data_IF_814628448952
#
_entry.id   IF_814628448952
#
_cell.length_a   1.000
_cell.length_b   1.000
_cell.length_c   1.000
_cell.angle_alpha   90.00
_cell.angle_beta   90.00
_cell.angle_gamma   90.00
#
_symmetry.space_group_name_H-M   'P 1'
#
loop_
_entity.id
_entity.type
_entity.pdbx_description
1 polymer ?
#
# COMPACT_ATOMS: atom_id res chain seq x y z
N UNK A 1 -15.24 -16.99 -87.88
CA UNK A 1 -15.51 -15.51 -88.44
C UNK A 1 -15.57 -14.79 -87.50
N UNK A 2 -14.64 -13.71 -87.27
CA UNK A 2 -15.47 -12.65 -86.93
C UNK A 2 -15.60 -12.62 -85.46
N UNK A 3 -15.50 -10.95 -84.63
CA UNK A 3 -14.34 -10.31 -84.85
C UNK A 3 -13.66 -9.63 -83.73
N UNK A 4 -12.42 -9.08 -83.80
CA UNK A 4 -11.92 -8.10 -82.19
C UNK A 4 -12.82 -7.51 -82.13
N UNK A 5 -12.60 -6.98 -80.21
CA UNK A 5 -12.33 -5.52 -80.20
C UNK A 5 -11.64 -5.10 -78.97
N UNK A 6 -10.39 -4.39 -78.71
CA UNK A 6 -9.95 -3.62 -77.69
C UNK A 6 -10.10 -2.32 -77.41
N UNK A 7 -10.56 -1.70 -76.67
CA UNK A 7 -10.57 -0.56 -75.62
C UNK A 7 -10.78 -0.64 -74.27
N UNK A 8 -9.51 0.47 -73.81
CA UNK A 8 -9.09 0.53 -72.33
C UNK A 8 -10.37 2.02 -71.64
N UNK A 9 -10.60 1.98 -70.79
CA UNK A 9 -11.51 3.05 -69.56
C UNK A 9 -11.96 2.92 -68.33
N UNK A 10 -11.11 4.28 -68.19
CA UNK A 10 -11.25 4.02 -66.23
C UNK A 10 -12.48 4.47 -66.06
N UNK A 11 -12.74 4.13 -64.90
CA UNK A 11 -13.74 5.10 -63.37
C UNK A 11 -13.77 3.37 -62.77
N UNK A 12 -13.05 3.53 -61.25
CA UNK A 12 -13.61 4.46 -60.19
C UNK A 12 -14.71 3.98 -58.89
N UNK A 13 -13.92 3.17 -58.08
CA UNK A 13 -14.93 3.54 -57.29
C UNK A 13 -14.20 2.74 -55.74
N UNK A 14 -14.35 3.84 -55.12
CA UNK A 14 -13.67 3.85 -53.50
C UNK A 14 -14.97 3.38 -52.51
N UNK A 15 -14.34 2.41 -51.92
CA UNK A 15 -14.94 1.70 -50.96
C UNK A 15 -14.06 2.13 -49.67
N UNK A 16 -14.76 3.15 -49.16
CA UNK A 16 -14.48 3.46 -47.95
C UNK A 16 -15.03 2.26 -47.06
N UNK A 17 -14.34 1.51 -46.52
CA UNK A 17 -14.83 0.68 -45.09
C UNK A 17 -14.74 1.15 -44.26
N UNK A 18 -16.16 1.65 -43.38
CA UNK A 18 -16.28 1.88 -42.04
C UNK A 18 -15.01 1.35 -40.74
N UNK A 19 -14.73 2.20 -40.29
CA UNK A 19 -13.90 1.64 -38.77
C UNK A 19 -14.98 1.37 -37.72
N UNK A 20 -14.76 -0.07 -37.71
CA UNK A 20 -15.47 -1.30 -36.55
C UNK A 20 -14.57 -1.14 -36.01
N UNK A 21 -14.87 -0.70 -34.55
CA UNK A 21 -14.43 -1.61 -33.18
C UNK A 21 -12.85 -1.03 -32.81
N UNK A 22 -13.01 0.30 -32.21
CA UNK A 22 -11.83 0.01 -31.13
C UNK A 22 -12.78 -0.23 -30.08
N UNK A 23 -12.21 -1.68 -29.71
CA UNK A 23 -12.41 -2.31 -28.86
C UNK A 23 -11.56 -3.15 -28.46
N UNK A 24 -10.90 -3.33 -26.67
CA UNK A 24 -10.27 -4.10 -25.77
C UNK A 24 -8.62 -3.13 -26.42
N UNK A 25 -8.34 -2.27 -25.32
CA UNK A 25 -7.52 -2.15 -24.44
C UNK A 25 -8.00 -1.47 -23.20
N UNK A 26 -8.92 -1.46 -22.43
CA UNK A 26 -8.95 -1.47 -21.16
C UNK A 26 -9.24 -2.55 -20.56
N UNK A 27 -7.43 -3.18 -19.91
CA UNK A 27 -7.41 -3.91 -18.85
C UNK A 27 -7.75 -3.95 -17.79
N UNK A 28 -8.89 -4.71 -17.26
CA UNK A 28 -9.40 -4.35 -16.19
C UNK A 28 -8.24 -4.10 -14.92
N UNK A 29 -7.52 -3.37 -14.63
CA UNK A 29 -6.70 -3.14 -13.47
C UNK A 29 -7.51 -3.01 -11.97
N UNK A 30 -7.27 -3.85 -11.18
CA UNK A 30 -7.79 -4.49 -9.99
C UNK A 30 -7.50 -2.99 -9.08
N UNK A 31 -8.67 -2.61 -8.34
CA UNK A 31 -8.55 -1.85 -7.66
C UNK A 31 -6.96 -1.12 -6.35
N UNK A 32 -6.49 -2.41 -6.15
CA UNK A 32 -4.92 -2.33 -5.31
C UNK A 32 -3.79 -2.28 -6.70
N UNK A 33 -4.25 -2.45 -7.70
CA UNK A 33 -3.22 -1.96 -8.80
C UNK A 33 -2.62 -0.47 -9.12
N UNK A 34 -4.21 0.17 -9.84
CA UNK A 34 -4.65 1.71 -9.34
C UNK A 34 -4.13 2.43 -8.52
N UNK A 35 -4.01 2.11 -6.92
CA UNK A 35 -3.23 2.90 -5.92
C UNK A 35 -1.62 1.88 -5.69
N UNK A 36 -1.48 1.41 -6.36
CA UNK A 36 -0.02 1.22 -6.50
C UNK A 36 0.63 1.59 -7.64
N UNK A 37 0.34 2.25 -8.54
CA UNK A 37 0.82 2.58 -9.92
C UNK A 37 0.42 4.61 -9.50
N UNK A 38 -0.27 5.05 -8.73
CA UNK A 38 -0.75 6.54 -7.71
C UNK A 38 0.64 6.67 -7.01
N UNK A 39 0.90 5.45 -6.39
CA UNK A 39 2.14 5.51 -4.98
C UNK A 39 3.09 5.60 -5.55
N UNK A 40 3.46 4.90 -7.18
CA UNK A 40 4.71 4.72 -7.57
C UNK A 40 5.31 6.67 -8.46
N UNK A 41 4.08 7.80 -8.27
CA UNK A 41 4.54 9.11 -8.42
C UNK A 41 4.92 9.55 -7.53
N UNK A 42 4.53 9.60 -6.07
CA UNK A 42 4.67 10.14 -4.96
C UNK A 42 6.06 10.16 -4.76
N UNK A 43 6.98 11.29 -4.76
CA UNK A 43 7.89 11.28 -4.27
C UNK A 43 8.16 11.78 -2.66
N UNK A 44 8.36 11.06 -1.65
CA UNK A 44 8.19 11.18 -0.31
C UNK A 44 9.33 12.19 0.34
N UNK A 45 9.21 13.29 0.78
CA UNK A 45 9.70 14.09 1.60
C UNK A 45 9.86 13.74 2.91
N UNK A 46 10.80 14.10 3.85
CA UNK A 46 11.14 14.00 5.33
C UNK A 46 9.72 14.36 5.59
N UNK A 47 9.43 15.40 5.77
CA UNK A 47 8.23 16.00 6.50
C UNK A 47 7.01 15.00 6.10
N UNK A 48 6.90 14.90 4.82
CA UNK A 48 5.14 14.32 4.33
C UNK A 48 5.48 12.66 4.65
N UNK A 49 6.30 12.11 4.70
CA UNK A 49 6.76 10.60 5.17
C UNK A 49 6.08 10.65 6.65
N UNK A 50 6.89 11.39 7.46
CA UNK A 50 6.23 11.46 8.93
C UNK A 50 4.96 11.86 8.97
N UNK A 51 4.52 12.96 8.07
CA UNK A 51 2.84 13.04 8.91
C UNK A 51 2.09 12.21 8.30
N UNK A 52 2.64 11.43 7.43
CA UNK A 52 1.49 10.29 7.17
C UNK A 52 2.29 8.21 7.82
N UNK A 53 3.45 8.00 8.49
CA UNK A 53 3.72 7.39 8.80
C UNK A 53 3.54 7.18 10.56
N UNK A 54 3.55 8.64 10.77
CA UNK A 54 2.70 8.55 12.51
C UNK A 54 1.67 8.06 12.31
N UNK A 55 0.43 8.32 11.70
CA UNK A 55 -0.57 7.66 12.00
C UNK A 55 -0.73 5.95 11.80
N UNK A 56 0.02 5.70 10.35
CA UNK A 56 -0.01 4.65 9.58
C UNK A 56 0.73 3.34 10.79
N UNK A 57 1.86 3.81 11.57
CA UNK A 57 2.32 2.88 12.93
C UNK A 57 1.58 3.06 14.24
N UNK A 58 0.31 4.12 14.17
CA UNK A 58 -0.80 4.18 15.45
C UNK A 58 -1.49 2.69 14.86
N UNK A 59 -2.04 3.13 13.84
CA UNK A 59 -3.21 1.81 13.73
C UNK A 59 -2.59 0.43 13.38
N UNK A 60 -1.33 0.59 13.59
CA UNK A 60 -0.53 -0.87 13.66
C UNK A 60 -0.44 -1.16 14.98
N UNK A 61 -0.09 -0.29 15.99
CA UNK A 61 -0.34 -0.47 17.22
C UNK A 61 -1.67 -0.97 17.90
N UNK A 62 -2.58 -0.14 17.89
CA UNK A 62 -3.64 -0.36 18.38
C UNK A 62 -3.95 -1.65 17.63
N UNK A 63 -3.79 -2.34 16.30
CA UNK A 63 -4.37 -4.16 16.41
C UNK A 63 -3.04 -4.49 16.93
N UNK A 64 -1.68 -4.48 17.38
CA UNK A 64 -0.69 -5.72 18.17
C UNK A 64 -1.58 -5.48 19.35
N UNK A 65 -1.64 -4.17 19.97
CA UNK A 65 -2.45 -4.26 21.64
C UNK A 65 -3.39 -5.43 21.55
N UNK A 66 -4.85 -5.08 20.10
CA UNK A 66 -6.03 -5.77 20.27
C UNK A 66 -5.21 -7.38 20.26
N UNK A 67 -4.05 -7.75 19.41
CA UNK A 67 -3.40 -9.20 19.87
C UNK A 67 -2.95 -9.77 21.00
N UNK A 68 -2.56 -8.63 21.92
CA UNK A 68 -2.22 -9.53 23.00
C UNK A 68 -3.46 -9.81 23.95
N UNK A 69 -4.81 -9.64 23.76
CA UNK A 69 -5.70 -9.87 24.23
C UNK A 69 -6.53 -11.05 23.78
N UNK A 70 -6.45 -10.74 22.47
CA UNK A 70 -7.11 -11.63 21.26
C UNK A 70 -6.70 -13.17 20.42
N UNK A 71 -5.28 -13.01 20.69
CA UNK A 71 -4.82 -13.51 19.40
C UNK A 71 -4.58 -15.32 19.78
N UNK A 72 -4.48 -16.01 18.96
CA UNK A 72 -5.17 -17.59 19.62
C UNK A 72 -3.40 -18.33 19.78
N UNK A 73 -2.24 -17.87 18.67
CA UNK A 73 -1.07 -18.41 18.57
C UNK A 73 -0.31 -17.61 19.35
N UNK A 74 0.64 -18.14 19.79
CA UNK A 74 1.58 -17.74 20.88
C UNK A 74 2.58 -16.93 20.20
N UNK A 75 3.08 -17.24 18.82
CA UNK A 75 3.90 -16.72 17.83
C UNK A 75 3.62 -15.09 17.24
N UNK A 76 1.74 -15.04 17.18
CA UNK A 76 1.24 -13.80 16.89
C UNK A 76 0.77 -12.75 18.16
N UNK A 77 1.09 -13.39 19.09
CA UNK A 77 1.82 -12.78 20.35
C UNK A 77 2.79 -11.84 20.96
N UNK A 78 4.08 -12.77 20.68
CA UNK A 78 5.35 -11.58 20.36
C UNK A 78 5.43 -11.31 19.06
N UNK A 79 4.96 -11.37 17.93
CA UNK A 79 5.22 -10.40 16.76
C UNK A 79 4.66 -9.76 17.40
N UNK A 80 3.19 -9.16 17.96
CA UNK A 80 2.14 -8.02 18.17
C UNK A 80 3.29 -7.06 19.58
N UNK A 81 3.80 -7.65 20.64
CA UNK A 81 4.76 -6.60 21.61
C UNK A 81 5.80 -6.52 20.35
N UNK A 82 6.58 -7.33 19.52
CA UNK A 82 7.99 -6.32 18.49
C UNK A 82 7.18 -5.14 17.89
N UNK A 83 6.32 -5.20 17.05
CA UNK A 83 5.05 -4.17 16.41
C UNK A 83 5.37 -2.84 17.39
N UNK A 84 4.56 -3.04 18.46
CA UNK A 84 4.27 -1.97 20.04
C UNK A 84 5.61 -1.22 20.24
N UNK A 85 6.59 -2.29 20.39
CA UNK A 85 7.81 -1.82 20.86
C UNK A 85 8.47 -1.16 20.02
N UNK A 86 8.75 -1.54 18.36
CA UNK A 86 9.22 -0.59 17.46
C UNK A 86 8.78 0.20 16.51
N UNK A 87 7.67 0.35 16.77
CA UNK A 87 6.88 0.94 16.06
C UNK A 87 6.46 2.64 17.10
N UNK A 88 6.27 2.45 18.39
CA UNK A 88 6.31 3.40 19.29
C UNK A 88 7.84 4.14 19.16
N UNK A 89 8.89 3.43 19.26
CA UNK A 89 10.07 3.99 19.59
C UNK A 89 10.47 4.86 18.05
N UNK A 90 9.67 4.46 16.87
CA UNK A 90 9.67 5.14 15.53
C UNK A 90 8.85 6.27 15.65
N UNK A 91 7.65 6.42 15.77
CA UNK A 91 6.99 7.52 16.58
C UNK A 91 7.46 7.84 16.84
N UNK A 92 8.18 7.74 18.42
CA UNK A 92 8.48 9.19 19.14
C UNK A 92 9.84 9.71 18.35
N UNK A 93 10.48 9.12 17.59
CA UNK A 93 11.67 9.73 16.74
C UNK A 93 11.54 10.37 15.49
N UNK A 94 10.32 9.61 15.12
CA UNK A 94 9.83 10.84 13.77
C UNK A 94 9.11 12.35 14.32
N UNK A 95 8.28 12.09 15.68
CA UNK A 95 8.06 13.46 16.33
C UNK A 95 8.74 14.54 16.77
N UNK A 96 10.25 13.54 17.51
CA UNK A 96 11.30 14.07 17.45
C UNK A 96 12.07 14.95 16.51
N UNK A 97 12.01 14.16 15.25
CA UNK A 97 12.82 15.25 14.64
C UNK A 97 12.14 16.24 13.78
N UNK A 98 10.66 15.38 13.27
CA UNK A 98 9.71 16.58 13.25
C UNK A 98 9.78 17.80 13.50
N UNK A 99 9.71 17.80 14.91
CA UNK A 99 9.84 19.29 15.72
C UNK A 99 10.83 19.55 15.27
N UNK A 100 12.29 19.06 15.35
CA UNK A 100 13.36 19.62 15.69
C UNK A 100 13.75 20.10 13.61
N UNK A 101 13.45 20.28 12.83
CA UNK A 101 13.17 20.35 11.37
C UNK A 101 12.76 21.26 11.27
N UNK A 102 11.04 21.28 11.21
CA UNK A 102 9.81 22.11 10.78
C UNK A 102 9.50 23.12 12.33
N UNK A 103 10.48 22.92 13.71
CA UNK A 103 9.88 23.54 14.68
C UNK A 103 8.44 23.99 14.65
N UNK A 104 7.89 22.55 14.41
CA UNK A 104 6.39 22.54 14.84
C UNK A 104 6.19 21.15 15.27
N UNK A 105 5.22 20.85 15.51
CA UNK A 105 4.71 19.63 16.01
C UNK A 105 4.37 18.87 14.67
N UNK A 106 4.07 17.26 14.61
CA UNK A 106 3.68 17.21 13.58
C UNK A 106 1.96 17.13 13.74
N UNK A 107 1.64 17.37 12.66
CA UNK A 107 0.08 18.07 12.74
C UNK A 107 -0.74 16.97 12.59
N UNK A 108 -2.14 17.25 13.52
CA UNK A 108 -2.82 15.73 13.62
C UNK A 108 -3.91 16.19 12.41
N UNK A 109 -3.66 14.81 11.53
CA UNK A 109 -4.79 14.63 10.94
C UNK A 109 -5.77 14.74 11.00
N UNK A 110 -6.84 15.86 10.38
CA UNK A 110 -8.08 15.73 10.66
C UNK A 110 -8.83 14.99 10.45
N UNK A 111 -10.23 14.37 11.66
CA UNK A 111 -11.22 13.72 11.73
C UNK A 111 -11.25 13.63 10.08
N UNK A 112 -11.65 14.73 8.91
CA UNK A 112 -12.60 15.02 7.78
C UNK A 112 -11.06 13.75 7.03
N UNK A 113 -9.61 13.62 7.07
CA UNK A 113 -8.69 13.40 6.61
C UNK A 113 -8.23 12.08 6.74
N UNK A 114 -8.61 11.83 7.86
CA UNK A 114 -8.64 10.35 8.16
C UNK A 114 -10.04 9.47 7.95
N UNK A 115 -11.11 10.32 8.06
CA UNK A 115 -12.41 9.80 7.26
C UNK A 115 -11.87 9.32 5.63
N UNK A 116 -11.34 9.97 5.33
CA UNK A 116 -11.28 10.38 3.53
C UNK A 116 -9.76 9.20 3.32
N UNK A 117 -9.19 8.86 3.87
CA UNK A 117 -8.10 7.83 4.45
C UNK A 117 -9.23 6.12 5.00
N UNK A 118 -10.22 6.05 5.51
CA UNK A 118 -10.87 4.47 5.81
C UNK A 118 -11.86 4.31 4.85
N UNK A 119 -12.53 5.31 4.17
CA UNK A 119 -13.77 5.28 3.18
C UNK A 119 -12.98 4.73 1.68
N UNK A 120 -12.36 5.36 1.62
CA UNK A 120 -11.17 5.78 0.10
C UNK A 120 -10.07 5.18 -0.30
N UNK A 121 -9.78 3.46 0.03
CA UNK A 121 -8.71 2.46 -0.07
C UNK A 121 -7.34 3.52 0.55
N UNK A 122 -7.47 4.46 1.27
CA UNK A 122 -6.53 5.68 1.20
C UNK A 122 -5.29 5.14 2.20
N UNK A 123 -3.98 4.93 1.55
CA UNK A 123 -2.92 4.43 2.68
C UNK A 123 -2.93 3.32 2.95
N UNK A 124 -3.86 2.13 2.98
CA UNK A 124 -4.27 0.76 3.59
C UNK A 124 -4.03 0.64 5.10
N UNK A 125 -5.59 1.93 5.48
CA UNK A 125 -6.26 2.00 6.58
C UNK A 125 -6.92 0.68 7.24
N UNK A 126 -6.78 0.14 8.66
CA UNK A 126 -7.07 -1.16 9.34
C UNK A 126 -8.35 -1.04 9.62
N UNK A 127 -9.11 -2.33 9.86
CA UNK A 127 -10.88 -2.02 9.84
C UNK A 127 -10.68 -3.04 11.59
N UNK A 128 -10.48 -2.15 12.83
CA UNK A 128 -10.43 -2.70 14.17
C UNK A 128 -11.75 -3.31 14.35
N UNK A 129 -12.74 -2.87 13.72
CA UNK A 129 -14.13 -3.32 14.24
C UNK A 129 -14.42 -4.76 13.47
N UNK A 130 -13.68 -5.13 12.47
CA UNK A 130 -13.61 -6.08 11.58
C UNK A 130 -12.54 -7.49 11.80
N UNK A 131 -11.85 -6.94 12.68
CA UNK A 131 -10.64 -7.74 13.73
C UNK A 131 -11.59 -7.91 14.94
N UNK A 132 -11.97 -7.11 15.35
CA UNK A 132 -12.54 -7.55 17.00
C UNK A 132 -13.49 -8.72 17.02
N UNK A 133 -14.26 -8.25 15.68
CA UNK A 133 -15.26 -9.79 15.64
C UNK A 133 -15.23 -10.77 14.80
N UNK A 134 -14.18 -10.88 13.89
CA UNK A 134 -13.60 -11.70 13.35
C UNK A 134 -13.36 -12.98 14.28
N UNK A 135 -13.88 -14.33 13.27
CA UNK A 135 -14.47 -15.55 14.28
C UNK A 135 -12.52 -16.34 14.18
N UNK A 136 -11.71 -15.96 13.24
CA UNK A 136 -10.34 -16.36 13.55
C UNK A 136 -9.91 -15.38 13.61
N UNK A 137 -9.22 -14.54 14.69
CA UNK A 137 -8.71 -13.89 14.63
C UNK A 137 -7.64 -13.56 14.13
N UNK A 138 -6.23 -14.69 14.40
CA UNK A 138 -5.29 -14.12 14.12
C UNK A 138 -5.15 -14.72 12.34
N UNK A 139 -6.28 -14.95 11.90
CA UNK A 139 -6.51 -14.92 10.23
C UNK A 139 -6.74 -13.57 9.97
N UNK A 140 -7.49 -12.82 10.53
CA UNK A 140 -7.73 -11.53 9.74
C UNK A 140 -7.12 -10.71 10.46
N UNK A 141 -6.37 -11.04 11.58
CA UNK A 141 -5.27 -9.71 12.03
C UNK A 141 -4.06 -10.18 10.55
N UNK A 142 -3.56 -11.54 9.92
CA UNK A 142 -2.61 -11.55 9.04
C UNK A 142 -3.07 -11.08 7.77
N UNK A 143 -4.48 -11.20 7.30
CA UNK A 143 -4.99 -10.56 6.07
C UNK A 143 -4.84 -9.01 6.24
N UNK A 144 -4.95 -8.15 7.20
CA UNK A 144 -4.82 -6.66 7.47
C UNK A 144 -3.21 -6.52 7.55
N UNK A 145 -2.60 -6.94 8.47
CA UNK A 145 -1.21 -6.66 9.29
C UNK A 145 -0.46 -6.63 7.63
N UNK A 146 -0.05 -7.85 6.73
CA UNK A 146 0.48 -8.05 5.89
C UNK A 146 0.75 -6.79 4.45
N UNK A 147 -0.66 -6.51 3.76
CA UNK A 147 -0.39 -5.08 2.94
C UNK A 147 -0.94 -4.14 3.81
N UNK A 148 -0.49 -3.87 4.87
CA UNK A 148 -0.13 -2.63 6.05
C UNK A 148 1.05 -2.21 5.95
N UNK A 149 2.07 -3.36 5.97
CA UNK A 149 3.55 -3.59 6.26
C UNK A 149 3.79 -3.44 5.01
N UNK A 150 3.26 -3.97 3.94
CA UNK A 150 3.78 -4.33 2.51
C UNK A 150 3.91 -2.27 2.59
N UNK A 151 2.40 -1.57 2.83
CA UNK A 151 2.53 0.03 2.33
C UNK A 151 3.61 0.58 2.98
N UNK A 152 3.95 0.20 4.59
CA UNK A 152 5.57 0.98 5.05
C UNK A 152 6.54 0.88 3.89
N UNK A 153 7.14 -0.58 3.52
CA UNK A 153 8.18 -0.50 3.31
C UNK A 153 8.39 -0.08 1.89
N UNK A 154 6.89 0.06 0.84
CA UNK A 154 7.19 1.09 0.06
C UNK A 154 7.26 2.46 -0.13
N UNK A 155 6.95 2.81 1.19
CA UNK A 155 7.03 4.21 1.47
C UNK A 155 8.41 4.51 1.96
N UNK A 156 8.48 3.72 2.81
CA UNK A 156 10.29 3.69 3.37
C UNK A 156 11.20 3.25 2.33
N UNK A 157 11.14 2.18 1.27
CA UNK A 157 11.98 2.74 -0.14
C UNK A 157 12.21 3.88 -0.61
N UNK A 158 10.59 4.20 -0.87
CA UNK A 158 10.63 6.16 -1.76
C UNK A 158 11.69 6.89 -0.73
N UNK A 159 11.26 7.65 0.23
CA UNK A 159 11.72 8.12 1.27
C UNK A 159 13.08 7.32 1.14
N UNK A 160 13.63 6.55 1.23
CA UNK A 160 15.15 6.34 1.28
C UNK A 160 15.82 6.93 0.18
N UNK A 161 15.56 6.74 -0.99
CA UNK A 161 15.88 7.43 -2.72
C UNK A 161 16.19 8.94 -2.85
N UNK A 162 15.26 9.23 -1.61
CA UNK A 162 15.20 11.48 -1.38
C UNK A 162 15.54 11.90 -0.61
N UNK A 163 15.48 11.06 1.13
CA UNK A 163 16.27 11.71 1.71
C UNK A 163 17.60 12.32 1.95
N UNK A 164 17.94 13.13 2.73
CA UNK A 164 19.47 13.86 2.50
C UNK A 164 19.65 13.27 4.09
N UNK A 165 19.08 13.18 4.72
CA UNK A 165 18.69 12.91 6.27
C UNK A 165 19.73 11.30 7.08
N UNK A 166 20.89 11.32 7.78
CA UNK A 166 20.97 10.22 8.11
C UNK A 166 20.16 9.15 9.05
N UNK A 167 19.15 10.12 9.54
CA UNK A 167 18.49 9.87 11.03
C UNK A 167 17.49 9.02 10.13
N UNK A 168 16.88 9.31 8.96
CA UNK A 168 15.62 9.06 8.03
C UNK A 168 16.48 7.26 6.98
N UNK A 169 16.99 7.82 6.56
CA UNK A 169 18.23 6.61 5.76
C UNK A 169 18.24 5.62 6.76
N UNK A 170 18.71 5.76 8.03
CA UNK A 170 18.59 4.59 9.34
C UNK A 170 17.42 4.13 9.40
N UNK A 171 15.98 4.99 9.74
CA UNK A 171 14.61 4.73 10.15
C UNK A 171 14.40 3.81 8.50
N UNK A 172 14.74 4.18 7.63
CA UNK A 172 14.11 3.59 6.33
C UNK A 172 14.18 2.02 6.44
N UNK A 173 16.17 1.81 6.94
CA UNK A 173 16.93 0.47 6.43
C UNK A 173 16.32 -0.19 7.80
N UNK A 174 15.80 0.37 8.75
CA UNK A 174 14.97 -0.55 9.95
C UNK A 174 13.44 -0.87 9.59
N UNK A 175 12.92 -0.20 9.34
CA UNK A 175 11.21 -0.53 8.47
C UNK A 175 11.66 -1.65 7.41
N UNK A 176 12.37 -1.19 6.48
CA UNK A 176 12.45 -1.97 5.71
C UNK A 176 12.71 -3.79 6.23
N UNK A 177 13.67 -3.96 6.85
CA UNK A 177 14.08 -5.02 7.21
C UNK A 177 12.98 -5.62 8.24
N UNK A 178 12.79 -4.76 9.21
CA UNK A 178 12.37 -5.27 10.56
C UNK A 178 10.70 -6.16 9.71
N UNK A 179 9.86 -4.89 8.81
CA UNK A 179 8.66 -5.28 8.17
C UNK A 179 8.52 -6.38 7.21
N UNK A 180 9.74 -6.67 6.40
CA UNK A 180 9.88 -7.32 5.76
C UNK A 180 10.00 -8.90 6.11
N UNK A 181 10.57 -9.37 7.00
CA UNK A 181 10.59 -9.98 7.89
C UNK A 181 9.79 -10.69 8.30
N UNK A 182 8.45 -9.78 9.20
CA UNK A 182 7.68 -9.70 9.52
C UNK A 182 6.29 -10.35 8.96
N UNK A 183 6.31 -9.65 7.97
CA UNK A 183 5.73 -9.87 6.18
C UNK A 183 5.64 -11.89 5.91
N UNK A 184 7.44 -12.03 5.75
CA UNK A 184 7.61 -13.10 5.66
C UNK A 184 7.15 -14.23 6.86
N UNK A 185 7.15 -14.26 8.01
CA UNK A 185 6.37 -14.80 9.03
C UNK A 185 5.17 -14.99 9.28
N UNK A 186 4.73 -13.98 9.09
CA UNK A 186 3.07 -13.97 8.96
C UNK A 186 2.72 -14.05 7.84
N UNK A 187 2.95 -14.35 6.30
CA UNK A 187 2.94 -15.48 5.26
C UNK A 187 2.97 -16.71 5.69
N UNK A 188 3.75 -16.94 6.53
CA UNK A 188 4.28 -18.56 6.52
C UNK A 188 3.22 -19.08 7.81
N UNK A 189 2.79 -18.23 8.95
CA UNK A 189 1.93 -18.79 9.58
C UNK A 189 0.52 -18.94 9.23
N UNK A 190 0.18 -17.80 8.04
CA UNK A 190 -0.85 -17.89 7.61
C UNK A 190 -1.39 -19.49 6.82
N UNK A 191 -0.23 -19.80 5.94
CA UNK A 191 -0.36 -21.23 5.14
C UNK A 191 -0.22 -21.74 6.37
N UNK A 192 0.43 -22.27 7.25
CA UNK A 192 0.32 -23.42 8.12
C UNK A 192 -0.44 -23.53 8.86
N UNK A 193 -1.45 -22.31 9.58
CA UNK A 193 -2.84 -22.21 10.13
C UNK A 193 -3.82 -22.48 9.12
N UNK A 194 -3.54 -22.13 7.98
CA UNK A 194 -5.23 -21.80 7.31
C UNK A 194 -4.81 -22.50 5.55
N UNK A 195 -3.63 -23.03 5.17
CA UNK A 195 -3.83 -23.25 4.08
C UNK A 195 -4.09 -24.39 3.41
N UNK A 196 -5.37 -24.97 4.03
CA UNK A 196 -6.23 -26.14 3.27
C UNK A 196 -6.45 -25.89 1.83
#
# INVERSE_FOLDING_TARGET
>A
MGNQFWIYGLAGLLLSGSAAGVTAVYRNQSPPQMMAQQGMHMQWTDQSFIEMMTPHHQDAIDMAEMALQKAEHPELKKLARNIIRDQEREIKEMKTWYQQWFKRPVPALSSQGMMGMHQGHGMMAMDLDALATAQNFDREFIRQMIPHHQMAVMMASNLKTNTERPEMDKLMDDIIRSQSAEIKQMKQWYQNWYGQ
#
